data_IF_547136678599
#
_entry.id   IF_547136678599
#
_cell.length_a   1.000
_cell.length_b   1.000
_cell.length_c   1.000
_cell.angle_alpha   90.00
_cell.angle_beta   90.00
_cell.angle_gamma   90.00
#
_symmetry.space_group_name_H-M   'P 1'
#
loop_
_entity.id
_entity.type
_entity.pdbx_description
1 polymer ?
#
# COMPACT_ATOMS: atom_id res chain seq x y z
N UNK A 1 16.93 -4.03 -30.12
CA UNK A 1 15.35 -4.69 -30.23
C UNK A 1 15.01 -5.09 -28.44
N UNK A 2 16.22 -6.11 -27.82
CA UNK A 2 15.90 -6.29 -26.21
C UNK A 2 15.74 -4.21 -25.39
N UNK A 3 16.29 -3.83 -25.98
CA UNK A 3 16.64 -2.40 -25.35
C UNK A 3 15.72 -1.72 -24.98
N UNK A 4 15.15 -1.40 -26.35
CA UNK A 4 14.09 -1.04 -26.21
C UNK A 4 12.54 -1.48 -25.49
N UNK A 5 12.71 -2.60 -25.44
CA UNK A 5 11.41 -4.13 -25.00
C UNK A 5 11.79 -3.16 -23.52
N UNK A 6 12.68 -3.60 -22.94
CA UNK A 6 12.99 -3.01 -21.68
C UNK A 6 12.97 -1.18 -21.11
N UNK A 7 13.35 -0.92 -21.88
CA UNK A 7 12.71 0.44 -21.88
C UNK A 7 10.94 1.25 -21.70
N UNK A 8 10.38 0.28 -22.69
CA UNK A 8 9.01 -0.25 -22.42
C UNK A 8 9.03 -0.44 -21.03
N UNK A 9 9.25 -1.60 -20.58
CA UNK A 9 8.99 -2.48 -19.37
C UNK A 9 9.28 -1.10 -18.02
N UNK A 10 10.29 -0.38 -18.35
CA UNK A 10 10.47 0.06 -17.14
C UNK A 10 9.61 1.48 -16.89
N UNK A 11 8.95 2.20 -18.10
CA UNK A 11 7.85 3.11 -17.94
C UNK A 11 6.94 3.10 -17.33
N UNK A 12 6.75 1.51 -17.03
CA UNK A 12 5.31 1.19 -16.16
C UNK A 12 6.13 0.53 -14.86
N UNK A 13 7.28 0.87 -14.44
CA UNK A 13 7.91 0.39 -13.12
C UNK A 13 7.45 0.95 -12.08
N UNK A 14 7.43 -0.14 -10.76
CA UNK A 14 7.15 0.79 -9.69
C UNK A 14 7.41 1.81 -9.47
N UNK A 15 9.11 1.73 -9.74
CA UNK A 15 9.82 3.54 -9.11
C UNK A 15 9.57 4.69 -10.49
N UNK A 16 9.01 4.50 -11.76
CA UNK A 16 8.66 5.27 -12.49
C UNK A 16 7.26 5.94 -11.94
N UNK A 17 6.31 4.82 -11.88
CA UNK A 17 4.87 5.26 -11.06
C UNK A 17 5.08 6.16 -9.71
N UNK A 18 6.02 5.89 -8.82
CA UNK A 18 6.34 6.34 -7.55
C UNK A 18 7.06 7.61 -8.00
N UNK A 19 7.56 7.99 -9.31
CA UNK A 19 8.35 8.95 -9.34
C UNK A 19 6.88 10.31 -9.36
N UNK A 20 6.20 9.91 -10.65
CA UNK A 20 5.32 9.92 -11.10
C UNK A 20 3.87 10.51 -10.43
N UNK A 21 4.19 9.94 -8.99
CA UNK A 21 3.01 10.36 -8.00
C UNK A 21 3.51 11.22 -6.63
N UNK A 22 4.74 11.03 -6.87
CA UNK A 22 5.67 11.47 -5.06
C UNK A 22 5.56 10.27 -4.18
N UNK A 23 6.05 8.88 -4.46
CA UNK A 23 5.72 8.29 -3.27
C UNK A 23 7.11 8.13 -2.66
N UNK A 24 7.40 8.52 -1.12
CA UNK A 24 8.61 8.48 -0.92
C UNK A 24 9.46 6.36 -0.75
N UNK A 25 7.96 5.91 -0.76
CA UNK A 25 8.11 4.10 0.05
C UNK A 25 6.85 3.09 -0.64
N UNK A 26 7.79 2.26 -1.22
CA UNK A 26 6.77 0.98 -1.47
C UNK A 26 6.93 0.02 -0.89
N UNK A 27 5.89 -1.17 -0.21
CA UNK A 27 6.69 -2.32 0.37
C UNK A 27 5.64 -3.37 0.12
N UNK A 28 6.50 -4.20 -0.55
CA UNK A 28 5.70 -5.43 -1.30
C UNK A 28 5.94 -6.55 0.01
N UNK A 29 4.59 -6.74 0.25
CA UNK A 29 4.53 -8.49 1.39
C UNK A 29 4.44 -9.43 1.10
N UNK A 30 4.95 -10.87 1.59
CA UNK A 30 4.44 -11.82 0.93
C UNK A 30 4.33 -12.63 1.86
N UNK A 31 3.77 -13.68 2.46
CA UNK A 31 3.80 -14.77 2.99
C UNK A 31 3.05 -16.01 2.82
N UNK A 32 4.28 -17.21 2.83
CA UNK A 32 4.23 -17.99 1.76
C UNK A 32 2.94 -18.95 2.96
N UNK A 33 3.28 -19.04 4.68
CA UNK A 33 2.47 -19.69 5.27
C UNK A 33 0.92 -19.50 5.47
N UNK A 34 0.66 -17.95 5.87
CA UNK A 34 -0.48 -17.69 5.60
C UNK A 34 -1.24 -17.07 3.99
N UNK A 35 -0.49 -16.71 2.75
CA UNK A 35 -1.10 -16.30 2.06
C UNK A 35 -1.04 -15.21 1.59
N UNK A 36 -0.60 -14.58 2.75
CA UNK A 36 -0.80 -13.18 2.72
C UNK A 36 0.19 -12.46 1.38
N UNK A 37 -0.67 -11.57 0.56
CA UNK A 37 0.12 -10.77 -0.44
C UNK A 37 -0.31 -9.16 0.20
N UNK A 38 0.23 -7.86 0.27
CA UNK A 38 0.04 -7.05 0.40
C UNK A 38 1.19 -6.03 0.44
N UNK A 39 0.25 -4.83 0.03
CA UNK A 39 1.54 -3.26 -0.78
C UNK A 39 1.35 -2.52 0.42
N UNK A 40 2.22 -1.63 0.87
CA UNK A 40 2.03 -1.09 1.89
C UNK A 40 2.66 0.37 1.12
N UNK A 41 2.40 1.50 1.11
CA UNK A 41 2.32 2.56 -0.09
C UNK A 41 2.45 3.77 0.85
N UNK A 42 3.48 4.68 1.22
CA UNK A 42 4.23 5.87 1.84
C UNK A 42 3.88 6.44 1.19
N UNK A 43 3.37 7.81 0.95
CA UNK A 43 3.37 8.66 0.09
C UNK A 43 4.05 9.87 0.34
N UNK A 44 4.29 10.30 1.51
CA UNK A 44 5.03 11.28 2.12
C UNK A 44 5.05 11.12 3.52
N UNK A 45 5.88 11.71 4.44
CA UNK A 45 6.38 11.70 5.84
C UNK A 45 6.76 13.30 6.33
N UNK A 46 6.86 13.84 5.31
CA UNK A 46 7.46 14.81 5.52
C UNK A 46 7.03 16.01 6.67
N UNK A 47 5.50 15.84 6.90
CA UNK A 47 5.01 16.25 8.05
C UNK A 47 4.93 15.74 9.15
N UNK A 48 4.89 14.01 9.16
CA UNK A 48 4.51 13.19 10.48
C UNK A 48 4.33 11.85 9.72
N UNK A 49 4.36 10.98 10.54
CA UNK A 49 3.67 9.76 10.01
C UNK A 49 2.74 9.36 9.13
N UNK A 50 3.13 8.17 8.24
CA UNK A 50 1.99 8.25 7.11
C UNK A 50 0.79 7.81 7.74
N UNK A 51 -0.49 8.13 7.55
CA UNK A 51 -1.50 7.46 8.08
C UNK A 51 -2.72 7.30 6.85
N UNK A 52 -3.13 6.27 7.06
CA UNK A 52 -3.99 5.65 6.13
C UNK A 52 -4.66 3.80 6.43
N UNK A 53 -6.17 3.87 6.05
CA UNK A 53 -6.49 2.72 6.21
C UNK A 53 -5.72 1.37 5.22
N UNK A 54 -6.26 0.26 5.69
CA UNK A 54 -5.93 -0.81 4.85
C UNK A 54 -7.28 -1.60 4.21
N UNK A 55 -7.00 -1.75 3.16
CA UNK A 55 -7.93 -2.30 2.23
C UNK A 55 -7.60 -3.84 1.78
N UNK A 56 -8.57 -4.55 2.12
CA UNK A 56 -8.45 -5.87 1.42
C UNK A 56 -9.92 -6.02 0.36
N UNK A 57 -9.21 -6.61 -0.65
CA UNK A 57 -10.07 -6.59 -1.81
C UNK A 57 -9.67 -7.72 -2.61
N UNK A 58 -10.53 -8.14 -3.74
CA UNK A 58 -10.49 -8.99 -4.28
C UNK A 58 -9.80 -8.86 -5.92
N UNK A 59 -8.73 -8.19 -6.27
CA UNK A 59 -7.97 -7.66 -7.23
C UNK A 59 -7.82 -8.64 -8.37
N UNK A 60 -8.38 -8.08 -9.53
CA UNK A 60 -7.68 -8.95 -10.66
C UNK A 60 -6.32 -9.32 -11.08
N UNK A 61 -5.32 -8.16 -10.83
CA UNK A 61 -4.24 -9.17 -10.80
C UNK A 61 -3.43 -7.44 -9.67
N UNK A 62 -1.97 -7.82 -9.16
CA UNK A 62 -1.02 -7.15 -8.56
C UNK A 62 -1.11 -6.10 -9.58
N UNK A 63 -1.24 -5.91 -10.45
CA UNK A 63 -0.81 -4.23 -11.11
C UNK A 63 -2.33 -3.41 -10.82
N UNK A 64 -3.32 -4.06 -10.69
CA UNK A 64 -4.72 -3.45 -10.20
C UNK A 64 -4.34 -2.73 -8.67
N UNK A 65 -3.94 -3.96 -7.88
CA UNK A 65 -3.72 -3.27 -6.32
C UNK A 65 -2.80 -2.43 -5.93
N UNK A 66 -1.15 -2.26 -6.94
CA UNK A 66 -0.44 -1.40 -6.78
C UNK A 66 -1.28 0.48 -7.22
N UNK A 67 -1.66 0.10 -8.19
CA UNK A 67 -2.56 1.24 -8.84
C UNK A 67 -2.92 1.77 -7.70
N UNK A 68 -4.36 0.91 -7.33
CA UNK A 68 -5.15 1.16 -6.03
C UNK A 68 -4.09 1.71 -4.82
N UNK A 69 -3.87 1.50 -4.60
CA UNK A 69 -2.77 1.75 -3.22
C UNK A 69 -1.97 2.56 -3.56
N UNK A 70 -1.24 3.14 -4.76
CA UNK A 70 -0.68 4.72 -5.13
C UNK A 70 -1.73 5.99 -5.04
N UNK A 71 -2.93 5.88 -5.53
CA UNK A 71 -3.59 6.61 -5.39
C UNK A 71 -4.53 7.11 -4.49
N UNK A 72 -4.45 5.84 -3.62
CA UNK A 72 -5.57 5.97 -2.17
C UNK A 72 -4.62 6.48 -1.55
N UNK A 73 -3.07 6.36 -1.33
CA UNK A 73 -2.16 6.85 -0.61
C UNK A 73 -1.70 8.03 -0.61
N UNK A 74 -1.50 8.97 -1.86
CA UNK A 74 -1.91 10.08 -2.72
C UNK A 74 -2.65 10.75 -2.37
N UNK A 75 -3.85 10.11 -2.27
CA UNK A 75 -5.34 11.01 -1.62
C UNK A 75 -4.86 11.20 -0.10
N UNK A 76 -4.50 10.47 0.50
CA UNK A 76 -4.58 10.34 2.12
C UNK A 76 -3.81 11.74 2.43
N UNK A 77 -2.89 12.04 1.67
CA UNK A 77 -1.29 12.94 1.74
C UNK A 77 -2.42 14.09 1.58
N UNK A 78 -3.43 14.25 0.18
CA UNK A 78 -4.12 15.43 0.12
C UNK A 78 -5.18 15.87 1.42
N UNK A 79 -5.66 14.97 2.11
CA UNK A 79 -6.27 15.12 2.41
C UNK A 79 -5.84 15.66 3.97
N UNK A 80 -4.95 14.77 4.59
CA UNK A 80 -3.92 15.31 5.88
C UNK A 80 -4.06 16.95 5.67
N UNK A 81 -3.54 17.21 4.20
CA UNK A 81 -2.50 18.74 4.17
C UNK A 81 -3.79 19.75 4.28
N UNK A 82 -5.25 18.58 3.72
CA UNK A 82 -6.04 20.34 3.92
C UNK A 82 -6.56 20.14 5.07
N UNK A 83 -7.08 19.11 5.94
CA UNK A 83 -7.53 18.84 7.66
C UNK A 83 -7.00 19.76 8.46
N UNK A 84 -4.76 20.08 7.63
CA UNK A 84 -3.94 21.10 8.73
C UNK A 84 -3.59 19.68 9.64
N UNK A 85 -3.47 18.40 9.54
CA UNK A 85 -2.90 17.23 10.07
C UNK A 85 -1.71 17.22 9.77
N UNK A 86 -0.72 17.29 11.09
CA UNK A 86 0.96 16.61 11.11
C UNK A 86 1.15 15.45 10.80
N UNK A 87 0.30 14.95 9.26
CA UNK A 87 0.63 13.62 8.89
C UNK A 87 0.40 13.55 7.66
N UNK A 88 1.33 12.51 7.77
CA UNK A 88 1.28 12.26 5.94
C UNK A 88 0.47 11.33 5.56
N UNK A 89 0.61 11.13 4.14
CA UNK A 89 -0.65 9.94 3.56
C UNK A 89 0.04 8.64 3.28
N UNK A 90 -0.36 7.95 3.51
CA UNK A 90 -0.11 6.24 3.78
C UNK A 90 -1.51 5.47 2.91
N UNK A 91 -1.47 4.19 3.01
CA UNK A 91 -2.03 3.30 2.09
C UNK A 91 -1.96 2.07 2.71
N UNK A 92 -2.57 1.10 2.77
CA UNK A 92 -2.37 -0.39 2.44
C UNK A 92 -3.61 -1.27 1.75
N UNK A 93 -3.01 -1.98 1.14
CA UNK A 93 -3.98 -3.29 0.61
C UNK A 93 -3.47 -4.72 0.52
N UNK A 94 -4.44 -5.19 0.99
CA UNK A 94 -4.16 -6.62 1.11
C UNK A 94 -5.05 -7.86 -0.42
N UNK A 95 -4.89 -8.21 -0.87
CA UNK A 95 -4.80 -8.73 -1.63
C UNK A 95 -5.55 -9.83 -1.61
N UNK A 96 -7.03 -10.37 -1.72
CA UNK A 96 -8.04 -11.34 -1.34
C UNK A 96 -9.27 -11.11 -1.00
N UNK A 97 -10.22 -12.21 -0.35
CA UNK A 97 -11.50 -11.79 -0.23
C UNK A 97 -11.74 -12.14 1.19
N UNK A 98 -12.14 -10.82 1.96
CA UNK A 98 -12.30 -10.80 2.63
C UNK A 98 -12.81 -12.10 3.81
N UNK A 99 -13.98 -12.79 3.11
CA UNK A 99 -14.85 -13.41 3.39
C UNK A 99 -14.33 -14.57 3.39
N UNK A 100 -13.12 -15.48 2.68
CA UNK A 100 -12.36 -16.08 2.40
C UNK A 100 -10.78 -16.13 2.80
N UNK A 101 -10.34 -14.91 2.55
CA UNK A 101 -8.71 -15.21 2.64
C UNK A 101 -8.55 -14.83 4.15
N UNK A 102 -9.52 -14.00 4.89
CA UNK A 102 -9.04 -12.66 6.39
C UNK A 102 -9.17 -13.93 7.24
N UNK A 103 -8.02 -14.49 7.67
CA UNK A 103 -7.76 -15.15 8.76
C UNK A 103 -7.06 -14.76 10.45
N UNK A 104 -6.99 -14.60 11.67
CA UNK A 104 -6.28 -14.08 12.46
C UNK A 104 -4.77 -14.26 12.07
N UNK A 105 -4.09 -15.49 11.64
CA UNK A 105 -2.70 -15.03 11.25
C UNK A 105 -2.70 -14.75 10.04
N UNK A 106 -3.24 -14.63 9.02
CA UNK A 106 -2.56 -13.54 7.62
C UNK A 106 -2.65 -12.01 8.12
N UNK A 107 -3.86 -11.92 9.67
CA UNK A 107 -3.63 -10.32 10.13
C UNK A 107 -3.20 -10.09 10.94
N UNK A 108 -2.10 -11.01 11.54
CA UNK A 108 -1.26 -10.81 12.47
C UNK A 108 -0.38 -10.71 12.00
N UNK A 109 0.21 -11.84 10.59
CA UNK A 109 1.47 -11.51 9.66
C UNK A 109 1.35 -9.80 9.33
N UNK A 110 0.40 -9.94 8.65
CA UNK A 110 0.21 -8.37 8.31
C UNK A 110 0.39 -7.12 9.14
N UNK A 111 0.28 -7.24 10.03
CA UNK A 111 0.34 -6.51 11.61
C UNK A 111 2.45 -6.52 11.95
N UNK A 112 2.77 -7.57 11.71
CA UNK A 112 3.90 -8.07 11.61
C UNK A 112 5.04 -7.22 10.82
N UNK A 113 4.81 -6.52 9.47
CA UNK A 113 5.00 -6.06 8.49
C UNK A 113 4.76 -4.45 8.77
N UNK A 114 4.14 -3.64 9.33
CA UNK A 114 3.24 -2.31 9.53
C UNK A 114 4.27 -2.33 11.06
N UNK A 115 4.40 -2.83 11.64
CA UNK A 115 5.55 -2.78 12.94
C UNK A 115 7.09 -3.24 12.34
N UNK A 116 7.40 -3.14 11.35
CA UNK A 116 8.67 -3.67 10.81
C UNK A 116 9.09 -1.98 10.55
N UNK A 117 8.10 -1.57 9.65
CA UNK A 117 8.45 -0.06 9.34
C UNK A 117 8.76 1.15 10.52
N UNK A 118 8.56 0.67 11.79
CA UNK A 118 8.84 1.73 12.99
C UNK A 118 7.86 2.80 13.02
N UNK A 119 6.83 2.58 12.87
CA UNK A 119 6.17 3.65 13.14
C UNK A 119 5.57 4.89 11.88
N UNK A 120 6.57 4.27 11.14
CA UNK A 120 6.37 5.43 9.85
C UNK A 120 5.33 5.10 9.30
N UNK A 121 3.97 4.26 9.19
CA UNK A 121 3.13 3.59 8.60
C UNK A 121 1.70 3.44 9.85
N UNK A 122 0.64 4.48 10.37
CA UNK A 122 -0.18 3.78 10.86
C UNK A 122 -1.33 3.57 9.98
N UNK A 123 -1.82 2.74 10.47
CA UNK A 123 -2.75 2.11 9.73
C UNK A 123 -4.37 1.81 10.78
N UNK A 124 -5.17 2.25 9.82
CA UNK A 124 -6.70 2.20 10.34
C UNK A 124 -7.64 1.00 9.36
N UNK A 125 -8.50 0.77 10.43
CA UNK A 125 -9.47 0.32 9.34
C UNK A 125 -9.86 0.59 8.34
N UNK A 126 -10.96 -0.28 7.40
CA UNK A 126 -11.07 0.11 5.59
C UNK A 126 -12.02 -0.94 4.73
N UNK A 127 -12.09 -0.62 4.14
CA UNK A 127 -13.40 -1.66 3.23
C UNK A 127 -12.46 -3.06 3.36
N UNK A 128 -13.15 -3.77 3.84
CA UNK A 128 -12.80 -5.34 4.16
C UNK A 128 -12.28 -5.68 5.23
N UNK A 129 -12.14 -4.55 5.83
CA UNK A 129 -11.01 -4.90 7.52
C UNK A 129 -11.93 -5.28 8.88
N UNK A 130 -13.35 -4.81 8.42
CA UNK A 130 -14.15 -5.21 9.31
C UNK A 130 -14.92 -5.93 9.77
N UNK A 131 -14.88 -6.88 10.87
CA UNK A 131 -14.98 -8.34 10.96
C UNK A 131 -16.59 -8.36 11.30
#
# INVERSE_FOLDING_TARGET
>A
MIELSIQEKSKNSVIDKMISMGHEQVVHCFDKETGLKAIIAIHDTTLGPALGGTRMWNYANSDHALLDVLRLSRGMSLKASISGLNLGGGKAVIIGDSKKNKTPELMRKFGQYVDSLGGKYITAEDVGMIT
#
